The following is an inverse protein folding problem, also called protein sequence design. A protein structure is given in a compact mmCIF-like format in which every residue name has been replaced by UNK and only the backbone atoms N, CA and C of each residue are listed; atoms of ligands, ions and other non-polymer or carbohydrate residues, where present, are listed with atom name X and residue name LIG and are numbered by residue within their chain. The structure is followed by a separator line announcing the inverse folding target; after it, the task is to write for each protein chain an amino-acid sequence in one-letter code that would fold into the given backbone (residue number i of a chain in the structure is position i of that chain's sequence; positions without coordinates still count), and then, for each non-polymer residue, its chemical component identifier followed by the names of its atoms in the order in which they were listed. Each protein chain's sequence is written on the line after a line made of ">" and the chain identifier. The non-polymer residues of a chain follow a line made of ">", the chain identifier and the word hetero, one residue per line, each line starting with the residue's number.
data_IF_592253953982
#
_entry.id   IF_592253953982
#
_cell.length_a   1.000
_cell.length_b   1.000
_cell.length_c   1.000
_cell.angle_alpha   90.00
_cell.angle_beta   90.00
_cell.angle_gamma   90.00
#
_symmetry.space_group_name_H-M   'P 1'
#
loop_
_entity.id
_entity.type
_entity.pdbx_description
1 polymer ?
#
# COMPACT_ATOMS: atom_id res chain seq x y z
N UNK A 1 -50.33 -62.71 -14.34
CA UNK A 1 -51.00 -62.14 -15.03
C UNK A 1 -51.56 -60.77 -14.66
N UNK A 2 -52.61 -60.34 -13.87
CA UNK A 2 -52.76 -59.18 -13.18
C UNK A 2 -51.72 -58.49 -12.12
N UNK A 3 -51.50 -59.49 -11.21
CA UNK A 3 -50.47 -58.97 -9.97
C UNK A 3 -49.08 -59.12 -10.56
N UNK A 4 -48.18 -59.28 -11.67
CA UNK A 4 -47.63 -59.32 -12.28
C UNK A 4 -47.44 -57.98 -13.30
N UNK A 5 -48.34 -57.51 -13.66
CA UNK A 5 -48.66 -55.97 -14.17
C UNK A 5 -48.86 -54.85 -13.38
N UNK A 6 -48.92 -55.36 -12.32
CA UNK A 6 -49.58 -54.19 -10.62
C UNK A 6 -47.78 -54.13 -10.54
N UNK A 7 -47.29 -55.21 -10.02
CA UNK A 7 -45.42 -55.24 -9.59
C UNK A 7 -44.57 -54.76 -10.66
N UNK A 8 -45.45 -54.70 -11.67
CA UNK A 8 -44.47 -53.59 -12.74
C UNK A 8 -44.74 -52.06 -12.99
N UNK A 9 -45.83 -51.98 -12.57
CA UNK A 9 -46.20 -50.65 -12.16
C UNK A 9 -45.90 -49.69 -11.21
N UNK A 10 -45.85 -50.73 -10.41
CA UNK A 10 -45.10 -50.22 -8.94
C UNK A 10 -43.32 -49.69 -9.29
N UNK A 11 -42.86 -50.96 -9.84
CA UNK A 11 -41.40 -50.68 -10.13
C UNK A 11 -41.17 -49.48 -10.31
N UNK A 12 -42.23 -49.36 -11.97
CA UNK A 12 -41.87 -48.08 -13.00
C UNK A 12 -42.44 -47.05 -12.27
N UNK A 13 -43.43 -46.87 -11.37
CA UNK A 13 -43.74 -45.57 -10.34
C UNK A 13 -42.16 -45.32 -9.41
N UNK A 14 -41.89 -46.07 -8.89
CA UNK A 14 -40.72 -46.21 -8.09
C UNK A 14 -39.30 -45.50 -8.91
N UNK A 15 -39.24 -45.95 -9.53
CA UNK A 15 -38.07 -45.35 -10.64
C UNK A 15 -38.60 -43.98 -10.95
N UNK A 16 -39.56 -43.48 -11.20
CA UNK A 16 -39.64 -42.45 -11.70
C UNK A 16 -39.59 -41.28 -10.50
N UNK A 17 -40.52 -42.04 -9.29
CA UNK A 17 -40.15 -41.11 -8.21
C UNK A 17 -38.44 -40.71 -8.27
N UNK A 18 -37.49 -41.58 -7.83
CA UNK A 18 -35.91 -41.59 -8.12
C UNK A 18 -35.43 -40.66 -8.72
N UNK A 19 -35.94 -41.12 -10.20
CA UNK A 19 -35.57 -39.44 -11.63
C UNK A 19 -36.33 -38.02 -10.93
N UNK A 20 -36.89 -38.27 -10.79
CA UNK A 20 -37.52 -37.13 -10.27
C UNK A 20 -36.39 -36.83 -9.15
N UNK A 21 -36.24 -37.09 -8.10
CA UNK A 21 -35.71 -36.64 -7.00
C UNK A 21 -33.89 -36.78 -7.10
N UNK A 22 -33.49 -37.18 -7.99
CA UNK A 22 -32.44 -36.91 -8.67
C UNK A 22 -32.25 -35.94 -9.50
N UNK A 23 -32.98 -35.48 -10.47
CA UNK A 23 -33.65 -34.17 -10.99
C UNK A 23 -33.24 -33.09 -10.39
N UNK A 24 -34.51 -32.90 -9.46
CA UNK A 24 -34.58 -32.17 -8.25
C UNK A 24 -33.16 -31.68 -7.46
N UNK A 25 -32.45 -33.01 -7.07
CA UNK A 25 -31.29 -32.46 -6.47
C UNK A 25 -30.58 -31.76 -7.23
N UNK A 26 -30.26 -32.15 -8.53
CA UNK A 26 -28.85 -31.57 -9.98
C UNK A 26 -29.76 -30.17 -9.79
N UNK A 27 -30.27 -29.59 -10.19
CA UNK A 27 -31.49 -28.37 -10.36
C UNK A 27 -30.92 -27.64 -9.44
N UNK A 28 -31.53 -27.60 -7.94
CA UNK A 28 -31.23 -27.18 -6.56
C UNK A 28 -29.47 -27.22 -6.27
N UNK A 29 -28.91 -28.11 -7.23
CA UNK A 29 -26.86 -27.72 -6.88
C UNK A 29 -26.71 -26.53 -8.27
N UNK A 30 -27.42 -26.93 -8.91
CA UNK A 30 -27.29 -25.85 -10.13
C UNK A 30 -27.33 -24.31 -9.79
N UNK A 31 -28.71 -24.32 -9.35
CA UNK A 31 -29.56 -22.66 -9.24
C UNK A 31 -28.60 -22.48 -7.81
N UNK A 32 -28.01 -22.95 -6.88
CA UNK A 32 -26.70 -22.80 -5.41
C UNK A 32 -25.91 -22.50 -6.39
N UNK A 33 -25.31 -22.56 -7.28
CA UNK A 33 -23.80 -22.18 -7.88
C UNK A 33 -23.44 -21.40 -9.42
N UNK A 34 -24.65 -21.45 -9.71
CA UNK A 34 -24.97 -20.35 -10.92
C UNK A 34 -26.07 -19.72 -11.20
N UNK A 35 -26.96 -19.53 -9.79
CA UNK A 35 -27.71 -18.69 -9.68
C UNK A 35 -27.22 -17.44 -9.78
N UNK A 36 -28.20 -16.23 -10.87
CA UNK A 36 -28.08 -15.05 -11.09
C UNK A 36 -28.44 -14.42 -9.12
N UNK A 37 -29.87 -15.13 -9.40
CA UNK A 37 -31.07 -14.31 -8.12
C UNK A 37 -30.93 -14.67 -6.76
N UNK A 38 -30.20 -14.07 -5.78
CA UNK A 38 -30.73 -14.90 -4.05
C UNK A 38 -31.71 -15.83 -3.88
N UNK A 39 -32.21 -16.50 -3.33
CA UNK A 39 -33.73 -16.50 -3.14
C UNK A 39 -33.77 -16.30 -1.64
N UNK A 40 -35.07 -15.64 -1.68
CA UNK A 40 -35.13 -14.25 -0.24
C UNK A 40 -35.86 -15.10 0.97
N UNK A 41 -35.92 -16.53 0.73
CA UNK A 41 -36.88 -17.21 1.93
C UNK A 41 -36.25 -17.41 3.16
N UNK A 42 -34.69 -17.12 3.25
CA UNK A 42 -34.28 -17.72 4.34
C UNK A 42 -33.73 -16.63 5.18
N UNK A 43 -34.76 -15.77 5.57
CA UNK A 43 -34.09 -14.70 6.33
C UNK A 43 -34.17 -14.49 7.85
N UNK A 44 -34.38 -15.15 8.21
CA UNK A 44 -35.21 -15.38 9.83
C UNK A 44 -33.67 -16.72 10.69
N UNK A 45 -32.56 -16.46 10.68
CA UNK A 45 -31.85 -16.16 11.68
C UNK A 45 -30.17 -15.56 10.86
N UNK A 46 -29.58 -15.08 11.26
CA UNK A 46 -28.27 -14.50 11.78
C UNK A 46 -28.10 -13.27 11.29
N UNK A 47 -28.23 -12.48 12.75
CA UNK A 47 -27.13 -10.78 12.34
C UNK A 47 -25.60 -10.79 11.51
N UNK A 48 -26.05 -9.54 10.66
CA UNK A 48 -25.15 -8.32 10.62
C UNK A 48 -23.54 -8.89 10.46
N UNK A 49 -22.83 -9.01 9.14
CA UNK A 49 -21.69 -8.97 9.42
C UNK A 49 -21.22 -7.98 7.97
N UNK A 50 -20.66 -6.94 7.53
CA UNK A 50 -20.69 -6.46 6.39
C UNK A 50 -19.08 -6.69 5.81
N UNK A 51 -19.48 -8.26 5.21
CA UNK A 51 -17.92 -9.13 4.92
C UNK A 51 -18.18 -9.18 3.92
N UNK A 52 -17.23 -8.62 2.60
CA UNK A 52 -16.92 -9.02 1.39
C UNK A 52 -17.71 -10.33 1.20
N UNK A 53 -18.71 -10.61 -0.20
CA UNK A 53 -19.40 -11.55 -0.34
C UNK A 53 -18.29 -12.20 -1.58
N UNK A 54 -17.41 -12.40 -1.81
CA UNK A 54 -16.85 -13.26 -2.33
C UNK A 54 -16.31 -14.84 -1.90
N UNK A 55 -16.65 -15.77 -2.99
CA UNK A 55 -16.75 -17.01 -3.00
C UNK A 55 -17.04 -17.98 -1.67
N UNK A 56 -17.05 -17.63 -0.61
CA UNK A 56 -17.50 -17.95 0.89
C UNK A 56 -18.78 -17.77 1.42
N UNK A 57 -19.86 -16.87 0.92
CA UNK A 57 -21.17 -16.68 0.86
C UNK A 57 -22.44 -18.01 0.48
N UNK A 58 -21.69 -18.97 0.62
CA UNK A 58 -22.43 -20.77 -0.04
C UNK A 58 -22.26 -21.07 1.49
N UNK A 59 -22.94 -21.38 2.18
CA UNK A 59 -23.05 -22.22 3.52
C UNK A 59 -22.06 -23.54 3.48
N UNK A 60 -20.97 -23.26 4.02
CA UNK A 60 -20.03 -24.23 3.89
C UNK A 60 -20.31 -25.59 4.41
N UNK A 61 -20.54 -26.78 3.35
CA UNK A 61 -20.59 -27.77 4.00
C UNK A 61 -19.81 -28.31 4.70
N UNK A 62 -20.43 -29.71 5.60
CA UNK A 62 -18.80 -30.31 6.05
C UNK A 62 -18.23 -30.76 5.57
N UNK A 63 -18.14 -31.26 3.99
CA UNK A 63 -17.60 -31.95 3.13
C UNK A 63 -16.08 -30.81 2.61
N UNK A 64 -17.10 -29.61 2.49
CA UNK A 64 -16.19 -28.55 2.13
C UNK A 64 -15.34 -27.56 2.77
N UNK A 65 -15.51 -27.94 4.17
CA UNK A 65 -14.78 -27.61 5.17
C UNK A 65 -13.76 -28.71 5.18
N UNK A 66 -13.71 -29.93 4.97
CA UNK A 66 -13.03 -30.72 5.14
C UNK A 66 -12.11 -30.58 3.92
N UNK A 67 -12.26 -30.39 3.05
CA UNK A 67 -11.89 -30.55 1.51
C UNK A 67 -10.79 -28.93 1.65
N UNK A 68 -11.55 -27.82 2.00
CA UNK A 68 -10.42 -26.90 2.22
C UNK A 68 -9.38 -26.83 3.19
N UNK A 69 -9.56 -28.02 4.00
CA UNK A 69 -8.47 -28.23 4.96
C UNK A 69 -7.13 -29.04 4.27
N UNK A 70 -7.90 -29.78 3.79
CA UNK A 70 -7.35 -31.10 3.01
C UNK A 70 -6.54 -30.58 1.23
N UNK A 71 -7.19 -29.50 0.57
CA UNK A 71 -6.39 -29.10 -0.14
C UNK A 71 -5.22 -28.47 -0.03
N UNK A 72 -4.14 -28.12 -1.25
CA UNK A 72 -3.22 -27.59 -0.69
C UNK A 72 -3.19 -26.03 -1.51
N UNK A 73 -4.49 -25.16 -1.58
CA UNK A 73 -4.77 -23.69 -1.65
C UNK A 73 -4.57 -22.70 -1.10
N UNK A 74 -2.73 -22.57 -1.73
CA UNK A 74 -2.02 -21.55 -0.91
C UNK A 74 -2.68 -20.08 -1.46
N UNK A 75 -3.02 -19.82 -2.86
CA UNK A 75 -3.80 -18.85 -3.09
C UNK A 75 -5.41 -18.49 -2.84
N UNK A 76 -6.11 -19.36 -1.96
CA UNK A 76 -7.00 -18.90 -1.55
C UNK A 76 -7.02 -17.92 -0.04
N UNK A 77 -7.03 -17.38 -0.34
CA UNK A 77 -6.74 -16.30 1.45
C UNK A 77 -7.62 -16.41 2.29
N UNK A 78 -8.48 -17.97 2.40
CA UNK A 78 -8.96 -18.47 3.54
C UNK A 78 -8.19 -19.50 3.85
N UNK A 79 -7.08 -20.51 3.21
CA UNK A 79 -6.59 -21.39 2.99
C UNK A 79 -5.25 -20.90 3.02
N UNK A 80 -4.86 -19.76 3.27
CA UNK A 80 -3.45 -19.11 3.46
C UNK A 80 -3.20 -19.20 4.67
N UNK A 81 -2.12 -19.80 5.28
CA UNK A 81 -1.58 -19.73 6.88
C UNK A 81 -1.20 -18.14 7.59
N UNK A 82 -1.48 -18.17 8.23
CA UNK A 82 -1.47 -16.43 9.19
C UNK A 82 0.28 -16.59 9.59
N UNK A 83 0.60 -15.90 9.26
CA UNK A 83 1.77 -15.30 9.03
C UNK A 83 2.58 -15.44 10.16
N UNK A 84 3.40 -15.93 10.45
CA UNK A 84 4.18 -16.14 12.16
C UNK A 84 4.77 -14.92 12.74
N UNK A 85 4.75 -13.75 12.02
CA UNK A 85 5.47 -12.36 12.69
C UNK A 85 4.34 -11.27 11.37
N UNK A 86 3.50 -10.85 12.31
CA UNK A 86 2.90 -9.87 12.13
C UNK A 86 3.88 -8.24 12.12
N UNK A 87 4.53 -8.31 11.44
CA UNK A 87 5.93 -7.31 10.92
C UNK A 87 4.40 -6.04 11.25
N UNK A 88 4.80 -4.87 11.70
CA UNK A 88 4.14 -3.88 11.43
C UNK A 88 4.24 -3.36 9.86
N UNK A 89 3.19 -2.43 9.58
CA UNK A 89 3.84 -1.48 8.32
C UNK A 89 4.85 -1.02 8.28
N UNK A 90 6.04 -0.69 7.08
CA UNK A 90 6.85 0.38 7.40
C UNK A 90 6.50 1.34 7.47
N UNK A 91 7.19 2.48 8.30
CA UNK A 91 6.70 4.27 7.87
C UNK A 91 6.58 4.47 6.90
N UNK A 92 5.66 5.21 6.19
CA UNK A 92 5.47 5.57 5.13
C UNK A 92 6.37 7.50 4.84
N UNK A 93 6.80 7.85 5.64
CA UNK A 93 7.28 8.81 6.29
C UNK A 93 9.00 9.18 5.84
N UNK A 94 9.20 10.25 4.42
CA UNK A 94 10.64 10.48 4.69
C UNK A 94 11.42 11.25 5.16
N UNK A 95 12.76 10.36 6.01
CA UNK A 95 13.10 10.70 6.71
C UNK A 95 14.88 10.73 6.42
N UNK A 96 15.02 12.07 7.33
CA UNK A 96 16.68 12.40 6.58
C UNK A 96 17.81 11.17 7.40
N UNK A 97 18.93 10.77 6.31
CA UNK A 97 19.16 9.60 7.16
C UNK A 97 20.58 10.14 8.21
N UNK A 98 20.89 11.38 7.87
CA UNK A 98 21.75 12.05 8.99
C UNK A 98 21.24 11.97 10.36
N UNK A 99 20.04 13.23 10.03
CA UNK A 99 18.93 13.86 11.45
C UNK A 99 17.71 12.82 12.02
N UNK A 100 17.73 12.04 10.97
CA UNK A 100 16.16 10.92 11.22
C UNK A 100 14.75 12.02 11.90
N UNK A 101 14.84 13.38 11.09
CA UNK A 101 13.87 13.78 11.16
C UNK A 101 12.94 13.51 9.74
N UNK A 102 11.58 14.13 10.15
CA UNK A 102 10.96 14.00 8.83
C UNK A 102 10.86 15.02 8.05
N UNK A 103 11.13 14.42 6.60
CA UNK A 103 11.33 15.66 5.32
C UNK A 103 9.85 16.03 4.94
N UNK A 104 9.24 16.95 4.61
CA UNK A 104 8.63 17.71 4.39
C UNK A 104 9.16 18.32 2.72
N UNK A 105 7.97 18.13 1.45
CA UNK A 105 8.88 18.82 0.67
C UNK A 105 8.93 20.07 0.57
N UNK A 106 7.83 20.74 1.17
CA UNK A 106 7.61 22.29 1.85
C UNK A 106 8.82 22.86 2.62
N UNK A 107 9.28 21.81 3.06
CA UNK A 107 10.74 22.22 3.88
C UNK A 107 11.65 22.41 3.06
N UNK A 108 12.02 21.57 2.48
CA UNK A 108 12.89 22.04 1.57
C UNK A 108 12.95 22.73 0.66
N UNK A 109 13.96 23.82 0.46
CA UNK A 109 14.73 24.86 -0.39
C UNK A 109 15.96 24.50 -0.88
N UNK A 110 16.14 25.24 -2.43
CA UNK A 110 17.26 25.20 -3.13
C UNK A 110 18.79 25.72 -2.45
N UNK A 111 19.79 25.37 -2.46
CA UNK A 111 21.18 26.08 -1.54
C UNK A 111 21.59 26.34 -2.34
N UNK A 112 22.52 27.21 -2.81
CA UNK A 112 22.94 27.98 -3.42
C UNK A 112 24.54 28.36 -2.82
N UNK A 113 25.07 27.63 -3.43
CA UNK A 113 26.95 28.24 -3.23
C UNK A 113 27.60 28.71 -4.19
N UNK A 114 28.53 29.71 -3.21
CA UNK A 114 29.14 30.92 -4.04
C UNK A 114 30.42 30.08 -4.79
N UNK A 115 30.67 29.77 -5.79
CA UNK A 115 31.84 28.95 -6.73
C UNK A 115 32.76 30.21 -6.46
N UNK A 116 34.18 29.96 -5.72
CA UNK A 116 35.19 30.80 -6.39
C UNK A 116 35.90 30.44 -7.76
N UNK A 117 35.99 32.05 -8.22
CA UNK A 117 36.58 31.96 -9.82
C UNK A 117 38.12 32.63 -9.97
N UNK A 118 38.52 32.94 -9.10
CA UNK A 118 40.46 32.82 -9.07
C UNK A 118 41.15 32.37 -9.60
N UNK A 119 40.56 31.12 -8.84
CA UNK A 119 41.67 29.73 -9.43
C UNK A 119 41.12 28.86 -10.97
N UNK A 120 41.85 29.73 -11.66
CA UNK A 120 41.79 29.31 -13.21
C UNK A 120 41.65 27.80 -13.61
N UNK A 121 40.82 27.14 -13.74
CA UNK A 121 40.71 25.77 -14.34
C UNK A 121 41.25 24.52 -13.65
N UNK A 122 40.35 24.08 -13.70
CA UNK A 122 40.51 22.94 -13.08
C UNK A 122 39.26 21.64 -13.76
N UNK A 123 39.55 21.22 -14.49
CA UNK A 123 38.23 20.21 -15.25
C UNK A 123 37.28 19.00 -14.72
N UNK A 124 37.48 19.50 -13.59
CA UNK A 124 37.22 18.27 -12.72
C UNK A 124 36.45 18.85 -11.98
N UNK A 125 35.22 18.52 -11.44
CA UNK A 125 33.74 18.57 -10.89
C UNK A 125 34.54 18.42 -9.17
N UNK A 126 35.06 18.08 -8.93
CA UNK A 126 35.82 17.59 -7.66
C UNK A 126 36.74 19.08 -6.88
N UNK A 127 37.04 19.64 -7.89
CA UNK A 127 37.96 20.77 -7.34
C UNK A 127 37.39 22.13 -7.03
N UNK A 128 36.41 22.22 -6.94
CA UNK A 128 35.34 23.18 -6.46
C UNK A 128 35.43 23.79 -5.56
N UNK A 129 35.68 24.99 -5.32
CA UNK A 129 36.19 25.69 -4.23
C UNK A 129 34.73 26.64 -3.85
N UNK A 130 34.51 26.75 -2.96
CA UNK A 130 33.24 27.63 -2.28
C UNK A 130 33.58 28.42 -1.43
N UNK A 131 33.35 29.92 -1.42
CA UNK A 131 33.27 30.58 -0.44
C UNK A 131 32.23 31.91 0.13
N UNK A 132 32.54 32.43 0.77
CA UNK A 132 31.68 33.04 1.35
C UNK A 132 31.41 34.48 0.72
N UNK A 133 30.17 34.69 0.26
CA UNK A 133 29.98 36.04 -0.56
C UNK A 133 30.39 37.40 -0.36
N UNK A 134 30.59 37.70 1.45
CA UNK A 134 30.82 38.84 1.79
C UNK A 134 32.11 38.79 2.31
N UNK A 135 32.89 37.88 2.91
CA UNK A 135 34.06 38.36 3.49
C UNK A 135 35.25 37.02 2.50
N UNK A 136 34.36 36.66 1.35
CA UNK A 136 35.71 35.61 0.35
C UNK A 136 36.65 34.77 1.15
N UNK A 137 36.10 34.04 2.34
CA UNK A 137 36.87 33.22 3.02
C UNK A 137 35.90 31.78 2.36
N UNK A 138 37.08 31.18 2.28
CA UNK A 138 36.72 29.16 1.54
C UNK A 138 35.68 29.23 2.42
N UNK A 139 34.49 27.92 1.89
CA UNK A 139 33.97 27.69 2.98
C UNK A 139 34.58 26.20 3.20
N UNK A 140 34.91 25.52 4.48
CA UNK A 140 34.97 24.19 5.12
C UNK A 140 33.83 23.54 6.28
N UNK A 141 34.61 22.11 6.33
CA UNK A 141 33.53 21.82 6.92
C UNK A 141 33.45 22.18 8.52
N UNK A 142 34.63 22.76 8.87
CA UNK A 142 35.03 23.24 9.88
C UNK A 142 34.34 24.94 10.46
N UNK A 143 34.10 25.26 9.13
CA UNK A 143 33.11 26.40 9.58
C UNK A 143 31.15 26.39 9.86
N UNK A 144 30.71 27.02 10.54
CA UNK A 144 29.35 26.80 10.47
C UNK A 144 28.64 27.83 9.56
N UNK A 145 28.22 27.36 8.66
CA UNK A 145 27.45 27.87 7.48
C UNK A 145 25.88 27.90 7.72
N UNK A 146 25.24 29.39 6.72
CA UNK A 146 24.06 29.19 7.41
C UNK A 146 23.62 29.62 5.84
N UNK A 147 22.35 29.10 5.55
CA UNK A 147 21.95 29.12 4.40
C UNK A 147 20.51 30.05 4.63
N UNK A 148 19.90 30.97 3.50
CA UNK A 148 18.52 31.95 3.81
C UNK A 148 17.47 31.07 2.91
N UNK A 149 16.78 30.72 3.62
CA UNK A 149 15.58 30.30 3.44
C UNK A 149 14.72 30.98 2.33
N UNK A 150 15.00 32.10 2.16
CA UNK A 150 14.56 33.12 1.05
C UNK A 150 14.92 32.93 -0.50
N UNK A 151 16.40 32.66 -0.73
CA UNK A 151 16.84 32.87 -1.71
C UNK A 151 17.79 31.70 -2.11
N UNK A 152 18.31 30.99 -0.91
CA UNK A 152 19.07 29.42 -0.76
C UNK A 152 20.67 30.24 -0.50
N UNK A 153 20.90 31.04 -0.84
CA UNK A 153 22.43 31.56 -0.84
C UNK A 153 23.22 31.41 0.68
N UNK A 154 24.04 30.90 0.46
CA UNK A 154 24.90 30.35 1.82
C UNK A 154 25.96 31.19 2.08
N UNK A 155 26.29 31.84 3.80
CA UNK A 155 27.01 32.78 4.02
C UNK A 155 27.29 31.43 5.14
N UNK A 156 29.04 32.09 6.24
CA UNK A 156 29.59 31.83 6.83
C UNK A 156 28.77 32.65 8.39
N UNK A 157 28.63 32.22 9.31
CA UNK A 157 27.97 32.45 10.39
C UNK A 157 28.43 33.95 10.89
N UNK A 158 29.73 33.77 10.72
CA UNK A 158 30.06 35.60 11.16
C UNK A 158 29.43 36.10 10.46
N UNK A 159 29.06 36.29 9.10
CA UNK A 159 28.83 37.03 7.98
C UNK A 159 27.42 37.51 7.99
N UNK A 160 26.23 36.34 8.27
CA UNK A 160 25.02 36.08 8.65
C UNK A 160 24.53 37.03 9.87
N UNK A 161 25.52 37.00 11.12
CA UNK A 161 24.73 37.42 12.27
C UNK A 161 25.31 38.80 11.70
N UNK A 162 26.22 39.16 11.17
CA UNK A 162 26.87 40.84 10.67
C UNK A 162 25.95 41.72 10.27
N UNK A 163 25.47 40.86 8.92
CA UNK A 163 25.18 41.59 7.55
C UNK A 163 23.38 41.22 7.99
N UNK A 164 23.43 40.17 7.97
CA UNK A 164 22.21 39.55 7.46
C UNK A 164 20.48 39.90 8.27
N UNK A 165 21.58 39.47 9.57
CA UNK A 165 20.60 39.81 11.02
C UNK A 165 19.78 41.24 10.86
N UNK A 166 21.18 42.24 10.44
CA UNK A 166 20.78 43.46 10.67
C UNK A 166 19.47 44.02 9.64
N UNK A 167 20.06 43.86 8.43
CA UNK A 167 19.53 44.22 7.33
C UNK A 167 18.42 43.50 6.48
N UNK A 168 18.48 41.86 6.76
CA UNK A 168 17.68 41.36 6.48
C UNK A 168 17.31 41.18 5.28
N UNK A 169 18.56 41.36 4.65
CA UNK A 169 18.54 41.36 2.91
C UNK A 169 19.50 40.08 2.76
N UNK A 170 19.08 39.39 1.41
CA UNK A 170 20.61 39.45 0.88
C UNK A 170 21.65 39.83 0.24
N UNK A 171 22.67 39.91 0.35
CA UNK A 171 23.95 40.62 -0.28
C UNK A 171 24.16 40.22 -2.04
N UNK A 172 23.55 38.64 -1.92
CA UNK A 172 24.23 38.14 -3.54
C UNK A 172 23.01 38.80 -4.44
N UNK A 173 21.27 38.90 -4.09
CA UNK A 173 20.28 39.04 -4.70
C UNK A 173 19.76 39.89 -4.42
N UNK A 174 20.37 40.48 -3.32
CA UNK A 174 19.05 41.98 -2.63
C UNK A 174 17.66 41.52 -2.04
N UNK A 175 17.20 39.56 -2.46
CA UNK A 175 16.08 39.87 -1.94
C UNK A 175 16.11 39.29 -0.37
N UNK A 176 14.71 39.74 0.44
CA UNK A 176 14.37 39.64 1.65
C UNK A 176 13.57 38.49 2.05
#
# INVERSE_FOLDING_TARGET
>A
AAHELQKKQEKDEEKEKLMLQKARELDAFDQQNHGAVPQYSDRNHSQDKPGFHGANSVKVTSYEEEALRTMKAFWLPSATPDAPVKVDAPSTSTVCPEGKERLKLKSLFPVYFTEDTSETKSSSSLDKTYICPSCKVTLTNTLSLVALSSCGHVFCKKCSDKFMAVDKVCLVCTKG
#
